data_IF_558840771055
#
_entry.id   IF_558840771055
#
_cell.length_a   1.000
_cell.length_b   1.000
_cell.length_c   1.000
_cell.angle_alpha   90.00
_cell.angle_beta   90.00
_cell.angle_gamma   90.00
#
_symmetry.space_group_name_H-M   'P 1'
#
loop_
_entity.id
_entity.type
_entity.pdbx_description
1 polymer ?
#
# COMPACT_ATOMS: atom_id res chain seq x y z
N UNK A 1 10.76 22.70 -42.56
CA UNK A 1 10.04 22.94 -41.77
C UNK A 1 10.49 23.03 -40.65
N UNK A 2 10.47 23.96 -39.62
CA UNK A 2 11.06 23.79 -38.31
C UNK A 2 9.95 22.72 -37.78
N UNK A 3 10.70 22.00 -36.81
CA UNK A 3 9.83 20.88 -36.34
C UNK A 3 9.66 21.90 -34.77
N UNK A 4 8.37 22.12 -34.88
CA UNK A 4 7.29 22.56 -33.47
C UNK A 4 8.44 21.96 -32.23
N UNK A 5 8.79 22.79 -31.33
CA UNK A 5 9.43 22.49 -30.33
C UNK A 5 8.22 21.42 -29.23
N UNK A 6 8.40 20.65 -28.70
CA UNK A 6 7.74 19.83 -27.90
C UNK A 6 6.97 20.63 -26.89
N UNK A 7 7.69 21.73 -26.68
CA UNK A 7 7.27 22.72 -25.51
C UNK A 7 6.09 23.44 -25.91
N UNK A 8 5.91 22.96 -26.81
CA UNK A 8 4.42 24.21 -27.57
C UNK A 8 3.56 23.22 -28.06
N UNK A 9 3.96 21.59 -27.84
CA UNK A 9 3.01 20.68 -28.28
C UNK A 9 1.97 20.15 -26.70
N UNK A 10 1.94 20.79 -25.88
CA UNK A 10 1.21 20.62 -24.40
C UNK A 10 1.57 19.04 -24.54
N UNK A 11 2.85 18.91 -24.64
CA UNK A 11 2.82 16.97 -24.50
C UNK A 11 3.64 17.06 -23.19
N UNK A 12 3.13 15.82 -22.55
CA UNK A 12 3.63 15.06 -21.02
C UNK A 12 4.46 13.77 -21.01
N UNK A 13 5.81 14.25 -20.77
CA UNK A 13 6.90 12.96 -20.44
C UNK A 13 6.37 12.45 -19.04
N UNK A 14 6.36 10.88 -19.45
CA UNK A 14 6.53 9.96 -18.12
C UNK A 14 7.29 9.02 -18.13
N UNK A 15 8.11 8.63 -16.86
CA UNK A 15 9.23 7.66 -17.13
C UNK A 15 9.69 7.39 -15.44
N UNK A 16 10.14 6.31 -15.13
CA UNK A 16 10.80 6.09 -14.07
C UNK A 16 12.26 6.12 -13.78
N UNK A 17 12.41 6.46 -12.34
CA UNK A 17 14.09 6.63 -12.03
C UNK A 17 14.37 6.20 -10.43
N UNK A 18 15.74 5.48 -10.77
CA UNK A 18 15.72 4.37 -9.35
C UNK A 18 15.60 5.76 -7.52
N UNK A 19 15.19 4.90 -6.65
CA UNK A 19 15.00 5.45 -5.60
C UNK A 19 16.42 5.95 -4.89
N UNK A 20 17.39 5.17 -4.75
CA UNK A 20 18.31 5.46 -4.16
C UNK A 20 19.61 6.62 -4.88
N UNK A 21 19.00 7.18 -5.95
CA UNK A 21 19.87 8.06 -6.06
C UNK A 21 19.63 9.38 -6.20
N UNK A 22 20.15 10.69 -4.64
CA UNK A 22 19.37 12.03 -4.88
C UNK A 22 19.70 12.44 -5.92
N UNK A 23 18.58 12.71 -6.59
CA UNK A 23 18.22 13.19 -7.84
C UNK A 23 17.62 14.65 -7.67
N UNK A 24 19.11 15.23 -8.34
CA UNK A 24 19.29 16.52 -8.30
C UNK A 24 19.49 16.80 -9.83
N UNK A 25 18.26 17.06 -11.17
CA UNK A 25 18.16 17.92 -11.81
C UNK A 25 18.25 17.22 -12.74
N UNK A 26 17.40 16.18 -13.38
CA UNK A 26 17.04 15.62 -14.63
C UNK A 26 16.99 17.12 -15.98
N UNK A 27 17.91 16.74 -16.78
CA UNK A 27 17.84 17.43 -18.04
C UNK A 27 17.78 16.52 -19.40
N UNK A 28 16.96 16.22 -20.27
CA UNK A 28 16.76 16.07 -21.30
C UNK A 28 16.91 16.77 -22.22
N UNK A 29 17.50 16.59 -23.28
CA UNK A 29 17.16 16.96 -25.10
C UNK A 29 16.64 16.32 -25.64
N UNK A 30 15.47 16.87 -26.37
CA UNK A 30 14.92 16.52 -27.90
C UNK A 30 15.64 17.08 -29.19
N UNK A 31 15.64 15.93 -29.96
CA UNK A 31 16.25 16.68 -31.45
C UNK A 31 14.93 15.71 -32.75
N UNK A 32 14.25 16.46 -33.48
CA UNK A 32 13.51 16.38 -34.45
C UNK A 32 12.28 15.26 -33.80
N UNK A 33 11.02 15.97 -32.45
CA UNK A 33 10.35 15.45 -31.86
C UNK A 33 10.43 14.00 -31.59
N UNK A 34 11.47 13.43 -31.08
CA UNK A 34 12.10 12.40 -30.58
C UNK A 34 12.61 12.70 -29.45
N UNK A 35 12.12 11.85 -28.42
CA UNK A 35 13.17 12.06 -27.26
C UNK A 35 14.25 11.18 -27.38
N UNK A 36 15.81 11.74 -27.17
CA UNK A 36 16.73 10.90 -27.51
C UNK A 36 17.91 10.37 -26.53
N UNK A 37 17.90 11.12 -24.85
CA UNK A 37 18.22 10.56 -24.17
C UNK A 37 17.78 11.25 -22.65
N UNK A 38 17.22 10.08 -21.63
CA UNK A 38 17.65 10.13 -20.55
C UNK A 38 18.67 9.77 -19.85
N UNK A 39 19.50 10.71 -19.12
CA UNK A 39 20.46 10.61 -18.30
C UNK A 39 20.25 10.40 -16.99
N UNK A 40 20.76 9.48 -16.66
CA UNK A 40 21.43 9.07 -14.99
C UNK A 40 22.94 8.87 -15.10
N UNK A 41 22.99 9.01 -14.18
CA UNK A 41 24.32 9.18 -14.01
C UNK A 41 25.02 7.35 -13.91
N UNK A 42 26.27 7.66 -14.60
CA UNK A 42 26.88 6.54 -14.89
C UNK A 42 27.25 6.20 -16.30
N UNK A 43 26.63 6.84 -16.94
CA UNK A 43 26.57 6.55 -18.61
C UNK A 43 25.73 5.87 -19.28
N UNK A 44 24.44 4.85 -18.27
CA UNK A 44 23.74 4.62 -18.95
C UNK A 44 22.37 5.36 -19.72
N UNK A 45 22.39 5.41 -21.12
CA UNK A 45 21.15 6.36 -21.62
C UNK A 45 20.01 5.87 -22.19
N UNK A 46 18.91 5.92 -21.44
CA UNK A 46 17.66 5.56 -21.98
C UNK A 46 16.67 6.16 -22.79
N UNK A 47 16.43 5.28 -23.93
CA UNK A 47 15.41 5.98 -25.28
C UNK A 47 14.10 6.09 -24.42
N UNK A 48 13.55 7.41 -24.16
CA UNK A 48 12.34 7.38 -24.05
C UNK A 48 11.09 7.06 -25.37
N UNK A 49 10.08 6.79 -25.26
CA UNK A 49 9.25 5.78 -26.02
C UNK A 49 8.01 7.50 -26.11
N UNK A 50 7.82 8.03 -27.41
CA UNK A 50 6.96 8.39 -27.76
C UNK A 50 5.79 8.18 -28.72
N UNK A 51 4.87 7.96 -28.59
CA UNK A 51 3.73 7.41 -29.15
C UNK A 51 3.11 8.11 -30.44
N UNK A 52 4.49 7.45 -31.56
CA UNK A 52 4.49 8.68 -32.30
C UNK A 52 3.27 8.28 -33.42
N UNK A 53 2.14 10.20 -33.12
CA UNK A 53 1.21 10.38 -33.83
C UNK A 53 -0.11 10.23 -32.79
N UNK A 54 0.21 10.10 -31.59
CA UNK A 54 -0.63 10.31 -30.57
C UNK A 54 -0.71 11.52 -30.72
N UNK A 55 -2.17 11.79 -30.33
CA UNK A 55 -3.15 13.62 -29.99
C UNK A 55 -2.50 13.44 -29.16
N UNK A 56 -2.84 14.89 -28.49
CA UNK A 56 -2.56 15.33 -26.93
C UNK A 56 -3.59 14.90 -25.86
N UNK A 57 -2.85 14.79 -24.73
CA UNK A 57 -3.77 13.87 -23.69
C UNK A 57 -4.79 14.60 -23.11
N UNK A 58 -6.07 14.76 -23.19
CA UNK A 58 -7.24 15.47 -22.83
C UNK A 58 -7.03 15.99 -21.67
N UNK A 59 -7.34 17.44 -21.36
CA UNK A 59 -7.43 17.60 -19.89
C UNK A 59 -7.97 16.95 -18.59
N UNK A 60 -7.61 16.96 -17.74
CA UNK A 60 -8.00 15.70 -16.92
C UNK A 60 -7.61 14.40 -17.18
N UNK A 61 -6.96 14.22 -17.75
CA UNK A 61 -6.61 12.84 -18.37
C UNK A 61 -6.11 12.01 -17.35
N UNK A 62 -6.48 10.78 -16.65
CA UNK A 62 -5.76 9.97 -15.88
C UNK A 62 -5.00 9.39 -16.16
N UNK A 63 -2.92 9.10 -15.88
CA UNK A 63 -2.67 8.33 -16.37
C UNK A 63 -2.23 7.00 -15.17
N UNK A 64 -2.43 5.69 -15.76
CA UNK A 64 -1.79 4.41 -14.97
C UNK A 64 -0.77 4.49 -15.34
N UNK A 65 0.38 4.31 -14.69
CA UNK A 65 1.80 3.57 -15.00
C UNK A 65 1.63 1.84 -14.19
N UNK A 66 2.27 1.01 -14.75
CA UNK A 66 2.66 0.25 -13.50
C UNK A 66 4.02 -0.81 -14.08
N UNK A 67 4.45 -1.13 -13.23
CA UNK A 67 5.78 -1.93 -13.45
C UNK A 67 6.05 -3.03 -13.10
N UNK A 68 5.93 -4.04 -13.62
CA UNK A 68 6.36 -5.66 -13.49
C UNK A 68 7.26 -5.88 -14.33
N UNK A 69 7.93 -7.03 -14.11
CA UNK A 69 9.18 -7.94 -14.17
C UNK A 69 10.19 -6.97 -15.43
N UNK A 70 10.49 -6.05 -15.20
CA UNK A 70 11.26 -5.01 -15.50
C UNK A 70 10.39 -4.40 -17.33
N UNK A 71 9.19 -4.54 -17.00
CA UNK A 71 8.46 -3.70 -17.93
C UNK A 71 7.89 -2.93 -17.47
N UNK A 72 7.64 -1.74 -17.95
CA UNK A 72 6.86 -0.36 -17.51
C UNK A 72 5.39 -0.65 -18.46
N UNK A 73 4.24 -0.29 -18.08
CA UNK A 73 3.30 0.10 -19.19
C UNK A 73 2.79 1.12 -18.43
N UNK A 74 1.65 1.66 -19.71
CA UNK A 74 1.08 2.75 -19.22
C UNK A 74 -0.30 2.79 -19.92
N UNK A 75 -1.86 3.17 -19.05
CA UNK A 75 -3.02 3.05 -19.10
C UNK A 75 -3.69 4.70 -19.54
N UNK A 76 -4.17 5.26 -19.84
CA UNK A 76 -5.06 6.11 -20.20
C UNK A 76 -6.36 6.40 -20.60
N UNK A 77 -6.92 6.78 -18.89
CA UNK A 77 -8.15 6.68 -18.99
C UNK A 77 -8.81 5.52 -18.31
N UNK A 78 -8.43 4.84 -17.87
CA UNK A 78 -8.28 3.04 -17.70
C UNK A 78 -8.59 2.58 -19.29
N UNK A 79 -7.94 3.14 -19.80
CA UNK A 79 -7.87 2.23 -21.21
C UNK A 79 -7.01 0.72 -21.23
N UNK A 80 -6.35 0.32 -22.52
CA UNK A 80 -5.78 -0.64 -22.47
C UNK A 80 -4.05 -0.21 -21.99
N UNK A 81 -3.48 -1.34 -21.14
CA UNK A 81 -1.79 -0.59 -21.19
C UNK A 81 -1.41 -1.07 -22.32
N UNK A 82 -0.17 0.13 -22.45
CA UNK A 82 0.61 0.20 -23.78
C UNK A 82 1.77 0.02 -23.06
N UNK A 83 2.83 -0.72 -23.48
CA UNK A 83 4.24 -1.51 -23.25
C UNK A 83 5.30 -0.14 -23.66
N UNK A 84 5.73 0.28 -22.88
CA UNK A 84 6.95 1.35 -23.03
C UNK A 84 8.27 0.23 -23.34
N UNK A 85 8.64 0.61 -24.49
CA UNK A 85 9.64 -0.22 -25.23
C UNK A 85 11.13 0.48 -24.40
N UNK A 86 11.79 -0.26 -23.96
CA UNK A 86 13.17 0.45 -23.49
C UNK A 86 14.37 -0.17 -24.60
N UNK A 87 15.45 0.29 -25.00
CA UNK A 87 16.48 0.25 -25.54
C UNK A 87 17.71 -0.76 -24.84
N UNK A 88 17.46 -1.12 -23.40
CA UNK A 88 18.21 -1.94 -22.75
C UNK A 88 17.05 -2.64 -21.93
N UNK A 89 16.83 -3.55 -21.37
CA UNK A 89 16.03 -3.85 -20.12
C UNK A 89 16.54 -3.27 -19.22
N UNK A 90 15.62 -3.18 -18.08
CA UNK A 90 15.15 -2.45 -16.79
C UNK A 90 15.90 -3.42 -15.76
N UNK A 91 16.99 -3.06 -14.93
CA UNK A 91 16.97 -3.51 -14.31
C UNK A 91 16.78 -4.36 -13.34
N UNK A 92 16.33 -5.79 -12.35
CA UNK A 92 15.68 -6.25 -12.09
C UNK A 92 16.44 -5.74 -10.50
N UNK A 93 15.38 -5.92 -9.46
CA UNK A 93 16.01 -5.71 -7.81
C UNK A 93 16.28 -4.01 -7.42
N UNK A 94 15.94 -3.18 -8.13
CA UNK A 94 16.47 -1.59 -7.89
C UNK A 94 14.71 -1.38 -7.88
N UNK A 95 14.60 0.02 -6.99
CA UNK A 95 13.81 0.16 -6.44
C UNK A 95 13.35 1.49 -7.47
N UNK A 96 12.29 1.77 -8.06
CA UNK A 96 12.36 2.96 -9.13
C UNK A 96 10.76 4.02 -8.42
N UNK A 97 10.81 5.23 -8.44
CA UNK A 97 9.95 5.92 -8.47
C UNK A 97 9.57 6.74 -10.01
N UNK A 98 8.04 6.84 -10.10
CA UNK A 98 7.85 7.45 -11.46
C UNK A 98 8.17 8.95 -11.08
N UNK A 99 8.64 9.07 -12.80
CA UNK A 99 9.25 10.61 -12.82
C UNK A 99 8.55 11.08 -14.08
N UNK A 100 8.01 12.40 -13.98
CA UNK A 100 6.42 13.34 -14.83
C UNK A 100 7.41 14.06 -14.75
N UNK A 101 7.66 14.86 -16.69
CA UNK A 101 8.15 15.95 -16.62
C UNK A 101 7.08 17.21 -17.64
N UNK A 102 6.97 18.26 -17.13
CA UNK A 102 6.41 19.35 -18.17
C UNK A 102 7.06 19.87 -18.94
N UNK A 103 6.57 19.93 -20.30
CA UNK A 103 7.61 20.95 -21.51
C UNK A 103 7.10 22.22 -21.35
N UNK A 104 6.11 22.86 -20.13
CA UNK A 104 5.45 24.17 -20.10
C UNK A 104 5.76 24.72 -18.84
N UNK A 105 6.06 25.64 -18.64
CA UNK A 105 6.66 27.04 -16.74
C UNK A 105 4.57 26.89 -16.54
N UNK A 106 4.56 26.42 -15.32
CA UNK A 106 2.93 26.77 -14.86
C UNK A 106 1.78 25.53 -15.14
N UNK A 107 1.93 24.46 -15.45
CA UNK A 107 1.19 23.10 -15.27
C UNK A 107 1.61 22.62 -14.21
N UNK A 108 0.37 22.44 -13.52
CA UNK A 108 0.18 22.07 -11.89
C UNK A 108 0.00 20.27 -12.57
N UNK A 109 0.04 19.59 -11.54
CA UNK A 109 -0.19 18.16 -11.11
C UNK A 109 -0.52 17.62 -10.36
N UNK A 110 -1.67 17.50 -9.99
CA UNK A 110 -2.87 16.27 -9.20
C UNK A 110 -1.87 15.05 -9.33
N UNK A 111 -1.09 14.63 -8.26
CA UNK A 111 -0.84 13.08 -8.02
C UNK A 111 -1.84 12.71 -7.70
N UNK A 112 -2.92 12.45 -8.24
CA UNK A 112 -3.66 11.13 -6.99
C UNK A 112 -3.26 9.99 -7.54
N UNK A 113 -3.12 10.07 -5.79
CA UNK A 113 -2.13 8.67 -5.42
C UNK A 113 -3.46 8.16 -5.65
N UNK A 114 -3.56 7.49 -6.58
CA UNK A 114 -4.57 5.85 -6.93
C UNK A 114 -4.06 4.99 -5.64
N UNK A 115 -5.23 4.78 -4.66
CA UNK A 115 -5.65 3.30 -4.23
C UNK A 115 -5.20 2.19 -5.21
N UNK A 116 -4.20 2.30 -5.87
CA UNK A 116 -3.55 0.92 -5.88
C UNK A 116 -3.67 0.29 -4.26
N UNK A 117 -4.51 -0.78 -4.25
CA UNK A 117 -4.88 -1.98 -3.22
C UNK A 117 -3.13 -2.17 -2.78
N UNK A 118 -2.43 -0.78 -1.85
CA UNK A 118 -0.91 -1.07 -1.81
C UNK A 118 -0.67 -2.23 -0.44
N UNK A 119 -1.84 -2.73 -0.21
CA UNK A 119 -1.39 -4.49 0.73
C UNK A 119 -0.97 -5.01 -0.78
N UNK A 120 0.21 -5.13 -1.18
CA UNK A 120 0.69 -6.63 -1.55
C UNK A 120 0.38 -7.58 -0.39
N UNK A 121 0.07 -6.98 0.89
CA UNK A 121 -0.37 -8.04 2.43
C UNK A 121 -1.45 -8.84 2.05
N UNK A 122 -1.55 -10.50 1.73
CA UNK A 122 -2.96 -11.12 1.18
C UNK A 122 -3.82 -10.50 2.19
N UNK A 123 -5.31 -10.87 1.95
CA UNK A 123 -6.77 -10.20 2.55
C UNK A 123 -6.66 -11.12 4.05
N UNK A 124 -6.92 -10.35 4.59
CA UNK A 124 -7.00 -11.10 6.30
C UNK A 124 -7.99 -12.15 6.21
N UNK A 125 -9.04 -12.43 5.89
CA UNK A 125 -10.13 -13.26 5.58
C UNK A 125 -9.38 -14.61 5.01
N UNK A 126 -8.48 -14.40 4.08
CA UNK A 126 -7.83 -15.46 3.31
C UNK A 126 -6.69 -15.60 4.43
N UNK A 127 -6.15 -15.07 4.77
CA UNK A 127 -5.06 -15.15 5.77
C UNK A 127 -5.69 -16.12 6.95
N UNK A 128 -6.51 -16.32 7.56
CA UNK A 128 -7.35 -17.19 8.22
C UNK A 128 -7.87 -17.91 7.87
N UNK A 129 -8.90 -17.89 6.45
CA UNK A 129 -9.10 -19.25 6.25
C UNK A 129 -7.83 -20.54 5.96
N UNK A 130 -6.81 -19.71 5.67
CA UNK A 130 -5.32 -20.83 5.48
C UNK A 130 -4.79 -21.17 7.15
N UNK A 131 -4.91 -19.96 7.48
CA UNK A 131 -4.76 -20.89 9.08
C UNK A 131 -5.56 -21.69 9.56
N UNK A 132 -6.90 -21.96 9.60
CA UNK A 132 -8.22 -22.85 9.91
C UNK A 132 -8.04 -24.31 8.88
N UNK A 133 -7.28 -23.96 7.84
CA UNK A 133 -7.32 -25.19 6.93
C UNK A 133 -6.02 -25.72 8.05
N UNK A 134 -5.42 -25.27 8.00
CA UNK A 134 -3.45 -25.35 7.86
C UNK A 134 -3.96 -26.38 9.83
N UNK A 135 -4.83 -25.68 10.62
CA UNK A 135 -5.48 -26.26 11.85
C UNK A 135 -5.67 -27.49 11.43
N UNK A 136 -6.68 -27.50 10.91
CA UNK A 136 -7.82 -28.70 10.80
C UNK A 136 -7.12 -29.91 10.17
N UNK A 137 -6.08 -29.74 9.07
CA UNK A 137 -5.00 -30.51 8.77
C UNK A 137 -3.93 -31.01 9.25
N UNK A 138 -3.54 -30.05 10.30
CA UNK A 138 -1.94 -29.95 11.12
C UNK A 138 -1.23 -29.95 10.21
N UNK A 139 -1.01 -29.43 9.22
CA UNK A 139 -0.28 -28.92 8.00
C UNK A 139 0.71 -27.61 8.99
N UNK A 140 1.49 -28.14 10.01
CA UNK A 140 2.36 -27.13 10.85
C UNK A 140 3.18 -25.90 10.28
N UNK A 141 3.67 -25.86 9.26
CA UNK A 141 4.45 -25.19 8.66
C UNK A 141 3.59 -24.46 8.12
N UNK A 142 2.96 -24.34 7.51
CA UNK A 142 1.47 -23.44 6.83
C UNK A 142 1.12 -22.48 8.11
N UNK A 143 0.86 -23.30 9.01
CA UNK A 143 -0.12 -22.80 10.16
C UNK A 143 1.27 -21.82 11.04
N UNK A 144 2.08 -22.45 11.48
CA UNK A 144 3.23 -21.47 11.82
C UNK A 144 3.52 -20.04 10.87
N UNK A 145 3.75 -20.33 9.51
CA UNK A 145 3.71 -18.73 8.35
C UNK A 145 2.46 -18.15 8.53
N UNK A 146 1.12 -18.57 8.52
CA UNK A 146 -0.26 -17.85 9.37
C UNK A 146 -0.19 -17.26 10.32
N UNK A 147 0.42 -18.01 11.24
CA UNK A 147 0.53 -17.38 12.83
C UNK A 147 1.15 -16.17 12.49
N UNK A 148 2.72 -16.33 12.05
CA UNK A 148 3.59 -15.21 12.28
C UNK A 148 3.22 -14.01 11.21
N UNK A 149 2.25 -14.27 10.28
CA UNK A 149 1.82 -13.24 9.41
C UNK A 149 0.82 -12.53 9.82
N UNK A 150 -0.44 -13.05 11.40
CA UNK A 150 -1.38 -12.48 11.83
C UNK A 150 -0.53 -11.46 13.12
N UNK A 151 0.59 -12.11 13.56
CA UNK A 151 1.51 -11.40 14.73
C UNK A 151 2.04 -9.86 14.39
N UNK A 152 2.38 -10.22 13.00
CA UNK A 152 2.87 -8.94 12.39
C UNK A 152 1.98 -7.64 11.98
N UNK A 153 0.64 -8.09 11.46
CA UNK A 153 -0.71 -7.65 11.41
C UNK A 153 -1.33 -6.91 12.92
N UNK A 154 -1.39 -7.58 13.53
CA UNK A 154 -1.22 -6.99 15.20
C UNK A 154 -0.39 -5.80 15.62
N UNK A 155 0.76 -6.45 14.96
CA UNK A 155 1.70 -5.28 15.39
C UNK A 155 1.64 -3.91 15.05
N UNK A 156 1.38 -3.92 13.54
CA UNK A 156 1.17 -3.02 12.63
C UNK A 156 0.07 -2.63 12.50
N UNK A 157 -1.11 -2.88 12.96
CA UNK A 157 -2.53 -1.84 13.72
C UNK A 157 -2.28 -1.40 14.75
N UNK A 158 -1.36 -1.64 15.89
CA UNK A 158 -1.35 -0.92 16.91
C UNK A 158 -0.24 0.44 16.17
N UNK A 159 0.70 -0.24 15.70
CA UNK A 159 1.93 0.85 14.84
C UNK A 159 0.82 2.03 13.84
N UNK A 160 -0.11 1.80 13.28
CA UNK A 160 -1.15 2.75 12.84
C UNK A 160 -2.03 3.40 13.78
N UNK A 161 -2.02 2.79 14.73
CA UNK A 161 -3.39 3.10 16.01
C UNK A 161 -4.93 2.61 14.94
N UNK A 162 -5.04 1.72 14.35
CA UNK A 162 -6.17 1.15 13.88
C UNK A 162 -6.64 0.02 14.55
N UNK A 163 -7.87 1.09 15.68
CA UNK A 163 -8.60 -0.03 16.22
C UNK A 163 -9.27 -1.58 15.52
N UNK A 164 -9.81 -0.65 14.45
CA UNK A 164 -10.98 -1.95 13.81
C UNK A 164 -10.43 -2.60 12.83
N UNK A 165 -8.84 -2.47 12.63
CA UNK A 165 -8.40 -3.87 12.29
C UNK A 165 -7.85 -4.71 13.04
N UNK A 166 -7.28 -4.53 13.86
CA UNK A 166 -6.73 -4.71 15.36
C UNK A 166 -7.91 -6.12 16.43
N UNK A 167 -8.97 -5.34 16.11
CA UNK A 167 -9.84 -5.83 16.95
C UNK A 167 -10.65 -6.94 15.56
N UNK A 168 -10.70 -6.64 14.73
CA UNK A 168 -11.13 -7.94 13.62
C UNK A 168 -10.41 -8.91 13.49
N UNK A 169 -8.81 -9.11 13.35
CA UNK A 169 -7.58 -10.06 13.83
C UNK A 169 -8.14 -10.42 15.05
N UNK A 170 -8.38 -10.04 16.38
CA UNK A 170 -8.40 -10.29 17.28
C UNK A 170 -10.00 -11.33 17.35
N UNK A 171 -10.64 -10.83 17.12
CA UNK A 171 -12.42 -11.66 16.81
C UNK A 171 -12.34 -12.87 16.12
N UNK A 172 -11.00 -12.89 15.09
CA UNK A 172 -10.72 -13.89 14.19
C UNK A 172 -10.30 -14.95 14.60
N UNK A 173 -8.99 -14.58 15.75
CA UNK A 173 -7.76 -15.39 16.24
C UNK A 173 -8.77 -16.29 17.49
N UNK A 174 -9.40 -15.66 17.98
CA UNK A 174 -11.06 -16.14 18.75
C UNK A 174 -11.47 -17.26 18.30
N UNK A 175 -12.42 -16.71 17.24
CA UNK A 175 -13.45 -17.62 16.73
C UNK A 175 -12.65 -19.15 15.88
N UNK A 176 -10.90 -18.38 15.47
CA UNK A 176 -10.66 -19.65 15.15
C UNK A 176 -9.49 -20.67 15.65
N UNK A 177 -9.73 -20.45 17.35
CA UNK A 177 -8.96 -20.85 18.32
C UNK A 177 -7.82 -21.01 18.06
N UNK A 178 -7.21 -19.62 17.83
CA UNK A 178 -5.67 -19.24 17.24
C UNK A 178 -5.33 -18.71 18.10
N UNK A 179 -4.79 -19.82 19.26
CA UNK A 179 -4.48 -19.49 20.77
C UNK A 179 -3.16 -18.40 20.85
N UNK A 180 -2.47 -19.11 19.78
CA UNK A 180 -0.48 -18.12 19.84
C UNK A 180 -0.81 -16.76 19.49
N UNK A 181 -1.96 -16.62 18.14
CA UNK A 181 -2.35 -15.23 17.89
C UNK A 181 -3.11 -14.01 18.90
N UNK A 182 -4.16 -14.83 19.41
CA UNK A 182 -4.52 -14.24 20.75
C UNK A 182 -3.87 -13.91 21.54
N UNK A 183 -3.12 -14.86 22.40
CA UNK A 183 -2.08 -14.69 23.23
C UNK A 183 -1.03 -13.35 22.90
N UNK A 184 -0.38 -13.21 21.93
CA UNK A 184 0.33 -11.78 21.30
C UNK A 184 -0.79 -11.03 21.03
N UNK A 185 -2.22 -11.21 20.89
CA UNK A 185 -2.61 -9.97 20.53
C UNK A 185 -2.97 -8.97 21.86
N UNK A 186 -3.79 -9.75 22.73
CA UNK A 186 -3.55 -9.92 24.51
C UNK A 186 -2.12 -8.83 25.00
N UNK A 187 -1.21 -9.68 24.63
CA UNK A 187 -0.16 -8.85 25.16
C UNK A 187 0.25 -7.58 25.00
N UNK A 188 -0.28 -7.64 23.69
CA UNK A 188 -0.09 -6.29 22.82
C UNK A 188 -1.00 -5.38 23.03
N UNK A 189 -2.10 -5.53 23.38
CA UNK A 189 -3.27 -4.89 23.95
C UNK A 189 -3.18 -4.16 24.86
N UNK A 190 -2.15 -4.80 26.22
CA UNK A 190 -1.53 -3.92 27.46
C UNK A 190 -1.47 -2.03 27.32
N UNK A 191 -0.23 -2.54 26.40
CA UNK A 191 0.06 -0.65 25.72
C UNK A 191 -0.17 0.10 24.72
N UNK A 192 -1.76 -0.50 24.52
CA UNK A 192 -2.78 -0.09 23.61
C UNK A 192 -3.79 1.22 23.74
N UNK A 193 -3.25 2.52 23.92
CA UNK A 193 -4.51 3.47 24.52
C UNK A 193 -5.83 3.59 23.95
N UNK A 194 -5.52 3.80 22.67
CA UNK A 194 -6.91 3.59 21.56
C UNK A 194 -7.90 2.65 21.82
N UNK A 195 -7.42 1.05 22.09
CA UNK A 195 -7.94 0.01 21.95
C UNK A 195 -8.45 0.11 23.41
N UNK A 196 -7.99 0.58 24.60
CA UNK A 196 -8.34 0.61 25.76
C UNK A 196 -9.57 1.71 25.79
N UNK A 197 -9.64 2.71 25.34
CA UNK A 197 -10.43 3.68 25.49
C UNK A 197 -11.93 3.56 24.54
N UNK A 198 -11.88 2.75 23.66
CA UNK A 198 -12.69 1.82 23.00
C UNK A 198 -13.54 0.77 23.89
N UNK A 199 -12.94 0.11 24.38
CA UNK A 199 -13.30 -1.40 25.71
C UNK A 199 -14.16 -0.33 26.33
N UNK A 200 -13.39 1.03 27.48
CA UNK A 200 -14.31 1.35 28.62
C UNK A 200 -15.41 2.45 27.71
N UNK A 201 -15.47 2.78 26.53
CA UNK A 201 -16.58 2.99 26.06
C UNK A 201 -17.70 2.36 25.96
N UNK A 202 -17.06 0.71 26.10
CA UNK A 202 -18.31 -0.71 25.72
C UNK A 202 -18.31 -0.77 23.98
N UNK A 203 -17.36 0.36 23.11
CA UNK A 203 -17.25 0.05 21.66
C UNK A 203 -17.52 -1.08 21.17
N UNK A 204 -16.75 -2.07 21.78
CA UNK A 204 -16.06 -3.08 21.05
C UNK A 204 -17.03 -4.29 20.85
N UNK A 205 -16.95 -5.21 19.93
CA UNK A 205 -17.08 -6.56 19.75
C UNK A 205 -17.23 -6.90 20.92
N UNK A 206 -18.79 -8.05 20.97
CA UNK A 206 -18.63 -8.15 22.26
C UNK A 206 -17.89 -9.78 22.82
N UNK A 207 -17.45 -10.44 22.26
CA UNK A 207 -16.15 -11.49 21.81
C UNK A 207 -14.81 -10.84 22.56
N UNK A 208 -14.76 -9.95 21.46
CA UNK A 208 -13.22 -9.17 21.99
C UNK A 208 -13.09 -8.53 23.48
N UNK A 209 -14.03 -7.86 23.74
CA UNK A 209 -14.29 -7.21 24.70
C UNK A 209 -14.66 -8.13 25.84
N UNK A 210 -15.12 -9.49 25.98
CA UNK A 210 -14.79 -10.22 26.77
C UNK A 210 -13.53 -11.06 27.08
N UNK A 211 -12.89 -11.33 25.88
CA UNK A 211 -11.46 -11.66 26.03
C UNK A 211 -10.54 -11.07 26.83
N UNK A 212 -10.78 -9.31 26.27
CA UNK A 212 -9.88 -8.31 27.05
C UNK A 212 -10.21 -8.15 28.39
N UNK A 213 -10.84 -8.86 29.09
CA UNK A 213 -11.25 -8.54 30.36
C UNK A 213 -10.34 -9.34 31.07
N UNK A 214 -9.56 -10.45 30.45
CA UNK A 214 -8.35 -10.76 31.24
C UNK A 214 -7.32 -9.87 31.80
N UNK A 215 -7.26 -9.04 30.40
CA UNK A 215 -6.02 -8.36 31.08
C UNK A 215 -6.65 -6.66 31.64
N UNK A 216 -8.16 -6.46 31.60
CA UNK A 216 -8.62 -5.02 31.96
C UNK A 216 -9.98 -5.65 32.59
N UNK A 217 -9.91 -6.08 34.15
CA UNK A 217 -11.20 -6.16 34.78
C UNK A 217 -11.52 -5.28 34.87
N UNK A 218 -13.41 -5.57 34.46
CA UNK A 218 -13.85 -4.68 35.19
C UNK A 218 -14.21 -3.96 36.22
N UNK A 219 -14.52 -2.70 36.55
CA UNK A 219 -14.35 -1.71 37.57
C UNK A 219 -15.50 -2.42 38.72
N UNK A 220 -15.48 -3.17 39.46
CA UNK A 220 -16.58 -3.88 39.99
C UNK A 220 -17.36 -2.51 40.94
N UNK A 221 -18.16 -2.13 40.44
CA UNK A 221 -19.01 -0.97 41.46
C UNK A 221 -19.01 -1.73 43.09
N UNK A 222 -18.56 -1.25 43.52
CA UNK A 222 -18.65 -1.44 45.05
C UNK A 222 -20.25 -1.45 45.66
N UNK A 223 -20.83 -2.83 45.26
CA UNK A 223 -22.39 -2.47 45.62
C UNK A 223 -22.63 -2.19 46.79
N UNK A 224 -23.08 -0.66 47.00
CA UNK A 224 -23.30 0.01 47.93
C UNK A 224 -24.43 -0.88 48.90
N UNK A 225 -23.72 -1.17 50.25
CA UNK A 225 -24.70 -2.28 51.09
C UNK A 225 -26.34 -1.51 51.29
N UNK A 226 -27.28 -2.16 50.60
CA UNK A 226 -28.48 -1.94 50.59
C UNK A 226 -29.15 -1.10 50.58
N UNK A 227 -29.90 -0.20 50.32
CA UNK A 227 -30.64 0.10 51.02
C UNK A 227 -32.16 -0.67 50.31
N UNK A 228 -32.28 -2.01 51.17
CA UNK A 228 -33.31 -3.08 51.23
C UNK A 228 -34.93 -2.25 51.06
N UNK A 229 -35.26 -1.98 49.76
CA UNK A 229 -36.57 -1.83 49.28
C UNK A 229 -37.05 -2.68 49.74
N UNK A 230 -37.89 -2.44 51.05
CA UNK A 230 -38.95 -3.03 51.62
C UNK A 230 -40.13 -2.13 51.70
#
# INVERSE_FOLDING_TARGET
>A
VRAESWQDSGNVMIGVAPLDQESSLFSGVIRNGKFKRLYVDGGTSFEAFSVAGGSPLPVGATITARFNDGTLSFAVNGGAFATAHFGRPIPTGVLYAPVIFFGQRGTTVEVLHGEASSSNECPLDILVGVASLAKKYLVSAVLSMATHALKERIAKAKRRKDVGAFEQILATAISGDLDAVRMAALDSARDFAELRSRYDAGSLLPEVAHDLQAIWPPILRKRLPGKCLF
#
